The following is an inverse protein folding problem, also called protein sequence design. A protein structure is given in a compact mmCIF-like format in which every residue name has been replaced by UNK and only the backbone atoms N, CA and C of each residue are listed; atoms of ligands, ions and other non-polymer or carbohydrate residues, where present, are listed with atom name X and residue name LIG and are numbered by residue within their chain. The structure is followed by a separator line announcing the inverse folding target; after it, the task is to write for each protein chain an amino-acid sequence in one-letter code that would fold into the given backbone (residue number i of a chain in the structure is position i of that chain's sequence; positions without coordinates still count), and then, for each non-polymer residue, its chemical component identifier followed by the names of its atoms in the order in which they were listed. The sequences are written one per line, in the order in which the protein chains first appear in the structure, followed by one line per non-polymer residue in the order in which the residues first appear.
data_IF_381794987717
#
_entry.id   IF_381794987717
#
_cell.length_a   1.000
_cell.length_b   1.000
_cell.length_c   1.000
_cell.angle_alpha   90.00
_cell.angle_beta   90.00
_cell.angle_gamma   90.00
#
_symmetry.space_group_name_H-M   'P 1'
#
loop_
_entity.id
_entity.type
_entity.pdbx_description
1 polymer ?
#
# COMPACT_ATOMS: atom_id res chain seq x y z
N UNK A 1 -13.99 10.27 17.12
CA UNK A 1 -13.02 9.44 15.48
C UNK A 1 -12.56 10.77 14.58
N UNK A 2 -11.64 11.16 14.32
CA UNK A 2 -11.19 12.08 13.83
C UNK A 2 -11.52 12.40 12.09
N UNK A 3 -12.35 13.13 12.27
CA UNK A 3 -12.79 12.98 11.36
C UNK A 3 -11.97 13.15 9.49
N UNK A 4 -11.36 13.60 9.85
CA UNK A 4 -10.04 13.80 8.09
C UNK A 4 -9.27 12.21 8.17
N UNK A 5 -9.54 11.60 8.92
CA UNK A 5 -8.77 9.96 8.88
C UNK A 5 -9.62 9.41 7.69
N UNK A 6 -10.90 9.02 7.91
CA UNK A 6 -11.42 8.44 6.86
C UNK A 6 -11.62 8.96 5.48
N UNK A 7 -11.61 10.13 5.32
CA UNK A 7 -11.24 10.73 4.28
C UNK A 7 -10.17 10.53 3.39
N UNK A 8 -9.19 10.92 3.96
CA UNK A 8 -7.39 10.03 3.17
C UNK A 8 -7.05 8.73 3.14
N UNK A 9 -7.98 7.71 3.76
CA UNK A 9 -8.02 6.28 3.17
C UNK A 9 -9.16 6.06 2.33
N UNK A 10 -10.26 7.14 2.39
CA UNK A 10 -11.10 7.02 1.15
C UNK A 10 -10.31 7.20 -0.21
N UNK A 11 -9.97 8.46 -0.43
CA UNK A 11 -8.73 8.63 -1.46
C UNK A 11 -7.80 8.17 -1.57
N UNK A 12 -6.87 7.17 -0.84
CA UNK A 12 -6.31 6.00 -1.03
C UNK A 12 -7.05 4.93 -1.61
N UNK A 13 -7.89 4.47 -1.24
CA UNK A 13 -8.83 3.11 -1.75
C UNK A 13 -8.97 3.85 -3.27
N UNK A 14 -9.71 4.62 -3.18
CA UNK A 14 -9.87 5.17 -5.11
C UNK A 14 -8.75 4.88 -5.74
N UNK A 15 -7.95 5.92 -5.10
CA UNK A 15 -6.62 5.50 -6.07
C UNK A 15 -6.23 4.39 -6.58
N UNK A 16 -6.08 3.13 -5.71
CA UNK A 16 -6.16 1.64 -5.45
C UNK A 16 -6.92 1.04 -6.36
N UNK A 17 -7.86 1.45 -6.83
CA UNK A 17 -9.35 0.83 -7.75
C UNK A 17 -9.93 0.24 -7.35
N UNK A 18 -10.09 0.10 -5.65
CA UNK A 18 -10.24 -0.90 -4.91
C UNK A 18 -12.00 -1.17 -5.06
N UNK A 19 -12.26 -2.54 -5.13
CA UNK A 19 -13.13 -3.42 -5.12
C UNK A 19 -14.16 -3.31 -4.20
N UNK A 20 -15.95 -2.50 -4.43
CA UNK A 20 -16.65 -2.21 -2.80
C UNK A 20 -17.31 -2.81 -3.44
N UNK A 21 -17.61 -4.33 -2.37
CA UNK A 21 -18.75 -4.91 -2.37
C UNK A 21 -19.82 -4.72 -1.38
N UNK A 22 -19.66 -4.13 -0.52
CA UNK A 22 -20.80 -3.84 0.55
C UNK A 22 -20.54 -2.91 1.50
N UNK A 23 -21.49 -1.78 0.97
CA UNK A 23 -21.06 -1.06 2.23
C UNK A 23 -22.61 -0.18 2.85
N UNK A 24 -22.74 0.67 4.26
CA UNK A 24 -24.06 0.69 4.70
C UNK A 24 -23.71 1.79 5.48
N UNK A 25 -24.51 3.10 4.83
CA UNK A 25 -24.65 4.48 5.52
C UNK A 25 -25.05 4.09 7.15
N UNK A 26 -24.07 4.70 7.99
CA UNK A 26 -25.31 5.02 9.53
C UNK A 26 -26.47 5.81 9.43
N UNK A 27 -27.14 4.86 10.72
CA UNK A 27 -28.50 5.56 10.29
C UNK A 27 -28.43 6.31 11.46
N UNK A 28 -27.99 6.42 12.36
CA UNK A 28 -27.84 7.65 13.51
C UNK A 28 -27.59 9.07 12.62
N UNK A 29 -27.89 10.05 12.99
CA UNK A 29 -27.48 11.26 12.66
C UNK A 29 -25.93 11.46 13.74
N UNK A 30 -25.24 11.92 13.25
CA UNK A 30 -23.85 12.10 13.59
C UNK A 30 -22.68 12.25 13.35
N UNK A 31 -21.52 11.96 14.13
CA UNK A 31 -20.12 12.36 13.21
C UNK A 31 -19.65 11.25 12.05
N UNK A 32 -20.58 10.25 12.36
CA UNK A 32 -20.15 8.86 11.98
C UNK A 32 -20.94 9.30 10.28
N UNK A 33 -22.40 9.57 10.63
CA UNK A 33 -23.06 9.87 9.15
C UNK A 33 -22.49 11.13 8.57
N UNK A 34 -21.62 12.15 9.35
CA UNK A 34 -21.39 13.46 8.50
C UNK A 34 -19.88 12.75 7.72
N UNK A 35 -19.45 12.04 8.11
CA UNK A 35 -18.22 11.74 7.68
C UNK A 35 -18.33 10.44 6.83
N UNK A 36 -19.40 9.65 6.51
CA UNK A 36 -20.16 8.74 5.52
C UNK A 36 -20.18 9.47 4.26
N UNK A 37 -20.94 11.12 4.35
CA UNK A 37 -21.23 11.73 3.22
C UNK A 37 -20.05 12.79 3.16
N UNK A 38 -18.86 12.58 3.19
CA UNK A 38 -18.11 13.29 3.28
C UNK A 38 -17.56 13.15 1.40
N UNK A 39 -17.15 14.02 0.65
CA UNK A 39 -17.05 13.99 -0.81
C UNK A 39 -16.06 13.03 -0.74
N UNK A 40 -14.98 12.91 -0.50
CA UNK A 40 -13.73 11.57 -0.49
C UNK A 40 -14.69 10.39 -0.67
N UNK A 41 -15.56 10.15 0.56
CA UNK A 41 -16.24 8.77 0.53
C UNK A 41 -17.09 8.29 -0.36
N UNK A 42 -18.06 9.74 -1.08
CA UNK A 42 -18.95 9.44 -1.89
C UNK A 42 -18.71 9.48 -3.59
N UNK A 43 -16.96 10.19 -3.61
CA UNK A 43 -16.54 9.85 -4.76
C UNK A 43 -15.97 8.42 -5.15
N UNK A 44 -15.32 7.67 -3.64
CA UNK A 44 -14.83 6.15 -3.68
C UNK A 44 -16.05 5.77 -3.67
N UNK A 45 -17.74 5.60 -3.39
CA UNK A 45 -18.47 4.95 -3.70
C UNK A 45 -18.83 4.91 -4.88
N UNK A 46 -19.04 5.78 -5.46
CA UNK A 46 -19.50 6.33 -6.74
C UNK A 46 -18.68 5.70 -8.16
N UNK A 47 -16.95 5.50 -7.69
CA UNK A 47 -16.39 4.84 -8.54
C UNK A 47 -15.68 5.95 -9.63
N UNK A 48 -15.86 7.29 -9.16
CA UNK A 48 -15.28 8.27 -9.92
C UNK A 48 -13.82 8.24 -9.95
N UNK A 49 -13.63 9.36 -11.31
CA UNK A 49 -12.08 8.63 -11.46
C UNK A 49 -11.13 9.62 -10.69
N UNK A 50 -10.07 9.27 -10.05
CA UNK A 50 -9.32 9.89 -9.07
C UNK A 50 -8.83 11.81 -9.86
N UNK A 51 -9.90 12.89 -9.10
CA UNK A 51 -9.29 13.99 -9.36
C UNK A 51 -7.74 14.51 -9.59
N UNK A 52 -6.98 14.07 -9.38
CA UNK A 52 -5.52 14.56 -9.56
C UNK A 52 -5.11 13.91 -10.86
N UNK A 53 -4.28 14.40 -11.88
CA UNK A 53 -3.92 14.05 -12.96
C UNK A 53 -2.80 13.33 -12.50
N UNK A 54 -2.05 13.63 -11.52
CA UNK A 54 -1.23 12.41 -10.73
C UNK A 54 -1.51 10.89 -10.73
N UNK A 55 -1.24 9.94 -11.63
CA UNK A 55 -1.34 8.90 -10.97
C UNK A 55 -1.15 8.07 -9.39
N UNK A 56 -0.66 8.87 -8.80
CA UNK A 56 -0.50 8.77 -7.41
C UNK A 56 -1.03 9.12 -6.45
N UNK A 57 -1.64 8.89 -5.32
CA UNK A 57 -1.68 9.16 -3.82
C UNK A 57 -0.62 9.49 -2.84
N UNK A 58 0.17 10.37 -1.93
CA UNK A 58 0.40 9.95 -0.85
C UNK A 58 -0.28 11.11 0.06
N UNK A 59 -0.44 10.08 1.66
CA UNK A 59 -0.81 11.07 2.52
C UNK A 59 0.12 10.10 3.98
N UNK A 60 0.54 11.26 4.62
CA UNK A 60 0.72 11.01 6.11
C UNK A 60 -0.35 11.23 7.43
N UNK A 61 -0.93 10.40 8.01
CA UNK A 61 -1.74 10.11 8.91
C UNK A 61 -1.25 9.92 10.59
N UNK A 62 -1.95 10.43 11.49
CA UNK A 62 -1.68 9.62 13.05
C UNK A 62 -3.06 9.21 13.24
N UNK A 63 -2.44 8.15 13.91
CA UNK A 63 -3.97 7.18 14.66
C UNK A 63 -4.84 7.97 15.63
N UNK A 64 -5.48 7.74 16.02
CA UNK A 64 -6.15 8.46 17.30
C UNK A 64 -5.93 7.79 18.67
N UNK A 65 -4.91 6.88 18.71
CA UNK A 65 -4.30 6.97 20.08
C UNK A 65 -3.51 8.15 20.57
N UNK A 66 -4.45 8.07 22.14
CA UNK A 66 -4.15 9.20 22.47
C UNK A 66 -3.23 8.82 23.69
N UNK A 67 -2.23 8.17 23.86
CA UNK A 67 -0.93 7.07 24.71
C UNK A 67 0.02 7.00 23.51
N UNK A 68 -0.07 6.51 22.81
CA UNK A 68 0.57 5.68 21.63
C UNK A 68 0.15 6.22 19.84
N UNK A 69 0.37 7.49 19.30
CA UNK A 69 0.12 7.89 18.22
C UNK A 69 0.93 7.34 17.42
N UNK A 70 0.59 6.73 16.10
CA UNK A 70 1.34 5.76 15.32
C UNK A 70 1.12 7.01 13.54
N UNK A 71 1.88 7.35 13.20
CA UNK A 71 2.07 7.78 12.04
C UNK A 71 2.15 6.87 10.93
N UNK A 72 1.27 6.91 9.76
CA UNK A 72 0.70 6.09 8.84
C UNK A 72 1.22 6.83 7.26
N UNK A 73 2.14 6.56 6.86
CA UNK A 73 2.58 6.57 5.72
C UNK A 73 1.50 5.99 4.09
N UNK A 74 0.72 6.44 3.42
CA UNK A 74 -0.36 5.90 2.51
C UNK A 74 0.18 5.99 1.75
N UNK A 75 0.49 5.30 0.48
CA UNK A 75 1.21 5.48 -1.09
C UNK A 75 0.19 4.72 -1.75
N UNK A 76 -0.52 5.00 -2.72
CA UNK A 76 -1.05 4.18 -3.59
C UNK A 76 -1.10 5.13 -5.15
N UNK A 77 -1.31 4.37 -6.04
CA UNK A 77 -1.49 4.45 -7.14
C UNK A 77 -2.45 4.09 -8.33
N UNK A 78 -2.64 5.35 -9.35
CA UNK A 78 -4.50 4.35 -10.18
C UNK A 78 -4.10 4.40 -11.52
N UNK A 79 -4.49 3.80 -12.37
CA UNK A 79 -4.22 2.52 -13.42
C UNK A 79 -2.70 2.46 -13.84
N UNK A 80 -2.23 2.00 -15.38
CA UNK A 80 -1.11 1.45 -15.48
C UNK A 80 0.32 2.57 -15.74
N UNK A 81 -0.12 3.54 -15.01
CA UNK A 81 0.75 4.57 -15.09
C UNK A 81 2.32 4.35 -14.61
N UNK A 82 2.64 3.45 -13.71
CA UNK A 82 3.78 2.72 -13.66
C UNK A 82 4.02 1.74 -13.84
N UNK A 83 5.48 1.15 -13.73
CA UNK A 83 5.91 0.07 -14.58
C UNK A 83 5.44 -0.69 -13.27
N UNK A 84 5.17 -2.24 -13.96
CA UNK A 84 4.87 -3.69 -12.74
C UNK A 84 5.60 -3.83 -11.58
N UNK A 85 6.51 -3.14 -11.88
CA UNK A 85 7.79 -3.32 -10.44
C UNK A 85 7.05 -2.18 -10.05
N UNK A 86 6.60 -2.04 -8.74
CA UNK A 86 5.98 -0.46 -8.38
C UNK A 86 7.11 -0.35 -7.23
N UNK A 87 7.49 -0.69 -6.34
CA UNK A 87 8.94 -0.87 -5.92
C UNK A 87 9.92 0.09 -6.52
N UNK A 88 10.22 -0.09 -7.53
CA UNK A 88 11.67 0.48 -8.40
C UNK A 88 10.99 1.60 -9.17
N UNK A 89 9.29 1.96 -9.59
CA UNK A 89 8.89 2.97 -10.58
C UNK A 89 8.77 3.96 -9.22
N UNK A 90 7.86 3.47 -8.19
CA UNK A 90 7.21 4.09 -7.26
C UNK A 90 7.69 4.59 -6.09
N UNK A 91 8.11 3.79 -5.22
CA UNK A 91 8.38 3.46 -3.53
C UNK A 91 9.50 3.60 -3.59
N UNK A 92 11.14 3.61 -4.56
CA UNK A 92 12.15 4.20 -4.16
C UNK A 92 12.17 5.33 -4.80
N UNK A 93 11.18 5.77 -5.45
CA UNK A 93 11.28 7.80 -5.69
C UNK A 93 10.71 8.08 -5.00
N UNK A 94 9.87 7.61 -3.76
CA UNK A 94 9.18 8.35 -2.78
C UNK A 94 9.99 8.32 -1.58
N UNK A 95 11.08 7.11 -1.20
CA UNK A 95 11.46 7.10 -0.03
C UNK A 95 12.27 7.58 -0.43
N UNK A 96 13.07 7.29 -1.14
CA UNK A 96 14.61 7.79 -1.54
C UNK A 96 15.74 6.93 -0.43
N UNK A 97 15.60 5.40 0.25
CA UNK A 97 16.18 4.59 0.93
C UNK A 97 16.45 3.56 0.58
N UNK A 98 17.45 2.40 0.82
CA UNK A 98 17.19 0.90 0.46
C UNK A 98 16.03 0.78 1.14
N UNK A 99 15.63 -0.79 0.25
CA UNK A 99 14.09 -1.28 0.82
C UNK A 99 14.50 -2.86 1.01
N UNK A 100 14.39 -3.57 1.68
CA UNK A 100 13.98 -5.18 1.71
C UNK A 100 12.54 -5.55 1.77
N UNK A 101 12.45 -6.35 0.42
CA UNK A 101 10.71 -6.59 -0.02
C UNK A 101 11.09 -7.86 0.25
N UNK A 102 9.92 -8.73 0.85
CA UNK A 102 9.57 -10.20 1.07
C UNK A 102 9.11 -9.97 0.07
N UNK A 103 9.48 -11.33 -0.92
CA UNK A 103 8.96 -11.88 -2.25
C UNK A 103 9.09 -13.34 -1.69
N UNK A 104 9.31 -14.36 -0.96
CA UNK A 104 9.42 -15.62 -0.82
C UNK A 104 9.83 -16.17 -1.70
N UNK A 105 9.81 -17.56 -2.03
CA UNK A 105 9.72 -18.21 -3.13
C UNK A 105 8.83 -18.40 -4.19
N UNK A 106 8.52 -17.38 -4.99
CA UNK A 106 7.22 -17.00 -5.60
C UNK A 106 8.20 -17.69 -7.07
N UNK A 107 7.82 -17.99 -8.37
CA UNK A 107 7.75 -18.20 -9.48
C UNK A 107 8.12 -16.89 -10.13
N UNK A 108 9.38 -16.29 -11.26
CA UNK A 108 9.40 -15.05 -11.86
C UNK A 108 9.49 -13.63 -10.53
N UNK A 109 10.09 -13.57 -9.45
CA UNK A 109 10.16 -12.59 -9.45
C UNK A 109 11.05 -11.60 -9.65
N UNK A 110 10.84 -10.40 -9.59
CA UNK A 110 11.92 -9.18 -10.35
C UNK A 110 13.40 -8.94 -9.81
N UNK A 111 14.53 -9.28 -10.37
CA UNK A 111 15.83 -9.36 -9.88
C UNK A 111 15.83 -8.13 -9.11
N UNK A 112 17.06 -8.44 -7.75
CA UNK A 112 17.41 -7.15 -6.89
C UNK A 112 18.27 -5.85 -7.94
N UNK A 113 17.80 -4.92 -7.34
CA UNK A 113 17.86 -3.23 -7.60
C UNK A 113 18.80 -3.03 -6.90
N UNK A 114 20.24 -3.18 -7.13
CA UNK A 114 21.78 -2.82 -6.74
C UNK A 114 22.41 -1.27 -7.18
N UNK A 115 21.10 -0.50 -7.22
CA UNK A 115 22.11 1.28 -8.21
C UNK A 115 22.51 2.05 -6.75
N UNK A 116 23.24 2.25 -6.10
CA UNK A 116 23.31 2.88 -4.53
C UNK A 116 23.23 4.90 -4.95
N UNK A 117 22.87 5.55 -4.42
CA UNK A 117 22.27 5.16 -3.23
C UNK A 117 20.56 4.42 -2.57
N UNK A 118 20.50 3.90 -3.85
CA UNK A 118 18.69 3.43 -4.13
C UNK A 118 19.09 2.23 -3.67
N UNK A 119 18.55 0.73 -3.33
CA UNK A 119 18.51 -0.44 -3.69
C UNK A 119 17.25 -0.77 -2.87
N UNK A 120 17.18 -2.04 -3.89
CA UNK A 120 15.90 -2.92 -3.49
C UNK A 120 16.66 -4.62 -3.17
N UNK A 121 16.48 -4.98 -2.26
CA UNK A 121 16.77 -6.34 -1.83
C UNK A 121 15.69 -7.36 -1.69
N UNK A 122 15.85 -8.51 -2.65
CA UNK A 122 14.56 -9.66 -2.49
C UNK A 122 14.83 -9.99 -1.19
N UNK A 123 14.25 -10.24 -0.13
CA UNK A 123 14.29 -11.27 1.10
C UNK A 123 13.30 -12.55 0.54
N UNK A 124 14.49 -13.79 0.05
CA UNK A 124 13.88 -14.91 -0.02
C UNK A 124 13.65 -15.77 0.98
N UNK A 125 13.32 -17.00 1.06
CA UNK A 125 12.38 -17.58 2.54
C UNK A 125 12.96 -19.10 1.94
N UNK A 126 13.36 -19.66 3.24
CA UNK A 126 12.90 -19.22 4.50
C UNK A 126 13.83 -18.42 5.49
N UNK A 127 13.17 -17.47 6.39
CA UNK A 127 14.06 -16.99 7.15
C UNK A 127 13.62 -16.59 8.34
N UNK A 128 14.34 -16.63 9.35
CA UNK A 128 13.72 -16.32 10.93
C UNK A 128 13.53 -15.16 11.48
N UNK A 129 12.22 -14.67 11.68
CA UNK A 129 12.15 -13.36 12.80
C UNK A 129 11.95 -14.11 14.43
N UNK A 130 13.27 -13.98 14.84
CA UNK A 130 12.95 -14.19 16.49
C UNK A 130 13.26 -15.74 16.65
N UNK A 131 11.93 -16.29 16.88
CA UNK A 131 12.03 -17.89 16.88
C UNK A 131 10.98 -18.68 16.06
N UNK A 132 10.44 -17.93 15.14
CA UNK A 132 9.55 -18.31 14.38
C UNK A 132 10.64 -18.15 13.02
N UNK A 133 10.66 -19.63 11.94
CA UNK A 133 10.39 -19.77 10.48
C UNK A 133 9.64 -18.97 9.80
N UNK A 134 9.96 -18.28 8.78
CA UNK A 134 8.84 -17.77 7.85
C UNK A 134 9.01 -18.08 6.66
N UNK A 135 8.21 -18.54 5.75
CA UNK A 135 8.49 -19.37 4.28
C UNK A 135 7.49 -18.72 4.30
N UNK A 136 7.32 -19.03 2.33
CA UNK A 136 5.96 -18.35 1.13
C UNK A 136 5.36 -19.21 1.49
N UNK A 137 4.88 -20.46 2.04
CA UNK A 137 4.30 -21.18 2.31
C UNK A 137 2.97 -20.89 3.37
N UNK A 138 3.64 -20.29 4.79
CA UNK A 138 2.83 -19.86 5.68
C UNK A 138 2.91 -18.14 5.57
N UNK A 139 3.60 -17.77 4.95
CA UNK A 139 2.89 -16.07 5.11
C UNK A 139 3.73 -15.77 3.74
N UNK A 140 1.69 -15.34 3.33
CA UNK A 140 1.66 -14.79 1.43
C UNK A 140 1.50 -13.44 1.55
N UNK A 141 1.63 -12.84 2.85
CA UNK A 141 1.79 -11.27 3.20
C UNK A 141 2.78 -10.55 2.21
N UNK A 142 2.29 -9.23 1.72
CA UNK A 142 3.24 -8.53 0.54
C UNK A 142 3.63 -7.46 1.65
N UNK A 143 5.31 -7.67 2.33
CA UNK A 143 5.81 -6.41 3.38
C UNK A 143 7.09 -6.30 2.61
N UNK A 144 7.60 -5.18 3.22
CA UNK A 144 8.69 -4.63 3.01
C UNK A 144 9.72 -3.86 4.38
N UNK A 145 10.44 -4.17 4.76
CA UNK A 145 11.04 -2.61 5.22
C UNK A 145 12.25 -1.66 4.68
N UNK A 146 12.16 -0.76 5.15
CA UNK A 146 12.78 0.51 4.56
C UNK A 146 14.35 0.16 5.89
N UNK A 147 15.48 0.91 4.92
CA UNK A 147 16.59 0.89 5.54
C UNK A 147 16.30 0.91 7.32
N UNK A 148 17.06 0.68 8.12
CA UNK A 148 17.42 0.11 9.61
C UNK A 148 17.07 1.54 10.65
N UNK A 149 17.59 3.00 9.84
CA UNK A 149 17.36 4.43 10.09
C UNK A 149 16.15 4.93 10.34
N UNK A 150 15.18 4.15 9.31
CA UNK A 150 13.83 4.82 9.63
C UNK A 150 12.63 4.08 10.52
N UNK A 151 13.08 2.95 10.79
CA UNK A 151 12.47 1.96 11.57
C UNK A 151 11.35 1.76 10.78
N UNK A 152 10.73 1.74 9.08
CA UNK A 152 9.67 1.73 8.94
C UNK A 152 9.11 0.41 8.48
N UNK A 153 7.92 -0.28 8.72
CA UNK A 153 7.81 -1.37 8.26
C UNK A 153 6.30 -1.52 7.62
N UNK A 154 6.35 -1.42 6.21
CA UNK A 154 5.16 -1.52 5.21
C UNK A 154 4.38 -2.88 4.77
N UNK A 155 3.01 -2.54 4.67
CA UNK A 155 2.21 -3.53 4.23
C UNK A 155 2.02 -2.92 2.85
N UNK A 156 1.77 -3.75 1.71
CA UNK A 156 1.20 -3.69 0.27
C UNK A 156 0.22 -4.49 -0.22
N UNK A 157 -0.62 -4.01 -1.37
CA UNK A 157 -0.88 -5.16 -2.02
C UNK A 157 -0.55 -5.76 -3.30
N UNK A 158 0.28 -4.84 -3.33
CA UNK A 158 1.76 -5.44 -4.53
C UNK A 158 2.82 -5.73 -3.76
N UNK A 159 3.23 -6.94 -4.87
CA UNK A 159 4.57 -7.72 -4.63
C UNK A 159 5.51 -7.54 -5.49
N UNK A 160 6.50 -8.27 -5.78
CA UNK A 160 7.63 -7.95 -6.97
C UNK A 160 7.28 -8.95 -7.92
N UNK A 161 6.37 -9.96 -7.84
CA UNK A 161 6.35 -10.95 -9.13
C UNK A 161 6.55 -10.09 -10.42
N UNK A 162 6.98 -10.46 -11.28
CA UNK A 162 6.40 -10.80 -12.76
C UNK A 162 5.51 -10.76 -13.60
N UNK A 163 4.50 -9.74 -13.81
CA UNK A 163 3.04 -9.97 -14.57
C UNK A 163 3.66 -10.24 -15.50
N UNK A 164 3.26 -11.75 -16.16
CA UNK A 164 3.35 -12.15 -17.40
C UNK A 164 1.97 -11.48 -18.12
N UNK A 165 1.42 -11.10 -19.41
CA UNK A 165 0.52 -10.28 -19.53
C UNK A 165 -0.64 -11.50 -20.12
N UNK A 166 0.16 -12.87 -20.43
CA UNK A 166 -0.87 -13.94 -21.12
C UNK A 166 -1.79 -14.36 -19.41
N UNK A 167 -1.75 -14.03 -18.75
CA UNK A 167 -2.48 -14.65 -17.35
C UNK A 167 -3.63 -13.53 -17.15
N UNK A 168 -3.83 -12.28 -18.13
CA UNK A 168 -5.04 -11.03 -17.74
C UNK A 168 -6.13 -11.35 -18.60
N UNK A 169 -5.98 -12.35 -19.31
CA UNK A 169 -7.05 -12.98 -20.25
C UNK A 169 -7.90 -14.01 -19.77
N UNK A 170 -8.78 -13.91 -18.40
CA UNK A 170 -10.16 -14.57 -18.29
C UNK A 170 -11.01 -13.99 -17.30
#
# INVERSE_FOLDING_TARGET
MNFHFCCFLAEALLYEDAVIYFWQMPQTPGLTQTAFKAPAIQTLLNKETPRSHFSKYTKTMTTASQTAPVKIHTISKFGNSFSLDMYISLILKILHKPIRVWTGKGANIQPSFCKPPLLIENVVGPINIGDKEINFRQDTARWSVVDDTLNLFCLSTVGREVIILEQIIH
#
